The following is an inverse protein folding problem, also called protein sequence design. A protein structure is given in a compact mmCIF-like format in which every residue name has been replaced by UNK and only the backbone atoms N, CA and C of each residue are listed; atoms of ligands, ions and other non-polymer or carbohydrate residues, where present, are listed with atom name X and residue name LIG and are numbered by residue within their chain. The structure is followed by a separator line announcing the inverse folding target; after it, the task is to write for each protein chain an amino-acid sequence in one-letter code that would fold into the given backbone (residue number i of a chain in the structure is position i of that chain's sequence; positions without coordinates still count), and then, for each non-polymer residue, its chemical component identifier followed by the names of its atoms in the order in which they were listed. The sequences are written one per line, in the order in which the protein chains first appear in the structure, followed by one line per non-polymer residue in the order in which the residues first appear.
data_IF_739789279276
#
_entry.id   IF_739789279276
#
_cell.length_a   1.000
_cell.length_b   1.000
_cell.length_c   1.000
_cell.angle_alpha   90.00
_cell.angle_beta   90.00
_cell.angle_gamma   90.00
#
_symmetry.space_group_name_H-M   'P 1'
#
loop_
_entity.id
_entity.type
_entity.pdbx_description
1 polymer ?
2 non-polymer ?
3 water ?
#
# COMPACT_ATOMS: atom_id res chain seq x y z
N UNK A 12 5.95 -25.22 3.68
CA UNK A 12 7.37 -25.07 3.41
C UNK A 12 7.95 -23.91 4.21
N UNK A 13 8.64 -24.24 5.30
CA UNK A 13 9.28 -23.26 6.15
C UNK A 13 10.77 -23.56 6.23
N UNK A 14 11.53 -22.58 6.74
CA UNK A 14 12.96 -22.74 6.85
C UNK A 14 13.71 -22.60 5.55
N UNK A 15 13.08 -22.03 4.53
CA UNK A 15 13.70 -21.86 3.22
C UNK A 15 13.52 -20.41 2.78
N UNK A 16 14.63 -19.76 2.46
CA UNK A 16 14.62 -18.41 1.89
C UNK A 16 14.77 -18.53 0.38
N UNK A 17 13.94 -17.78 -0.36
CA UNK A 17 13.91 -17.85 -1.81
C UNK A 17 14.06 -16.44 -2.38
N UNK A 18 15.26 -15.88 -2.25
CA UNK A 18 15.57 -14.59 -2.85
C UNK A 18 15.88 -14.81 -4.33
N UNK A 19 15.13 -14.14 -5.20
CA UNK A 19 15.27 -14.36 -6.62
C UNK A 19 14.76 -15.72 -7.04
N UNK A 20 15.68 -16.63 -7.36
CA UNK A 20 15.31 -17.99 -7.72
C UNK A 20 16.16 -19.03 -7.03
N UNK A 21 16.77 -18.65 -5.91
CA UNK A 21 17.67 -19.51 -5.16
C UNK A 21 17.02 -19.90 -3.83
N UNK A 22 16.86 -21.19 -3.61
CA UNK A 22 16.31 -21.70 -2.35
C UNK A 22 17.46 -21.97 -1.38
N UNK A 23 17.38 -21.35 -0.20
CA UNK A 23 18.41 -21.48 0.82
C UNK A 23 17.82 -22.15 2.05
N UNK A 24 18.36 -23.32 2.40
CA UNK A 24 17.96 -24.01 3.61
C UNK A 24 18.69 -23.38 4.79
N UNK A 25 18.03 -22.44 5.47
CA UNK A 25 18.64 -21.70 6.55
C UNK A 25 17.68 -21.64 7.73
N UNK A 26 18.17 -21.09 8.84
CA UNK A 26 17.41 -20.90 10.06
C UNK A 26 17.43 -19.43 10.46
N UNK A 27 16.83 -19.13 11.61
CA UNK A 27 16.80 -17.76 12.09
C UNK A 27 18.19 -17.29 12.50
N UNK A 28 19.04 -18.22 12.94
CA UNK A 28 20.39 -17.85 13.35
C UNK A 28 21.26 -17.43 12.18
N UNK A 29 20.88 -17.77 10.95
CA UNK A 29 21.61 -17.36 9.76
C UNK A 29 21.26 -15.94 9.32
N UNK A 30 20.44 -15.22 10.10
CA UNK A 30 20.08 -13.84 9.82
C UNK A 30 20.61 -12.94 10.92
N UNK A 31 21.31 -11.87 10.54
CA UNK A 31 21.82 -10.90 11.49
C UNK A 31 20.85 -9.73 11.59
N UNK A 32 20.55 -9.32 12.82
CA UNK A 32 19.62 -8.23 13.06
C UNK A 32 20.32 -6.88 12.88
N UNK A 33 19.73 -6.01 12.07
CA UNK A 33 20.29 -4.69 11.81
C UNK A 33 19.48 -3.56 12.42
N UNK A 34 18.52 -3.88 13.29
CA UNK A 34 17.77 -2.87 14.00
C UNK A 34 16.30 -2.85 13.58
N UNK A 35 15.50 -2.22 14.43
CA UNK A 35 14.07 -2.08 14.17
C UNK A 35 13.82 -0.98 13.16
N UNK A 36 12.77 -1.18 12.34
CA UNK A 36 12.38 -0.22 11.33
C UNK A 36 10.86 -0.15 11.28
N UNK A 37 10.36 0.87 10.58
CA UNK A 37 8.92 1.06 10.43
C UNK A 37 8.25 1.61 11.68
N UNK A 43 6.10 -5.58 14.87
CA UNK A 43 7.54 -5.74 15.11
C UNK A 43 8.24 -6.29 13.87
N UNK A 44 8.66 -5.41 12.98
CA UNK A 44 9.34 -5.78 11.74
C UNK A 44 10.80 -5.33 11.85
N UNK A 45 11.72 -6.25 11.56
CA UNK A 45 13.15 -5.99 11.65
C UNK A 45 13.76 -5.91 10.26
N UNK A 46 14.81 -5.10 10.14
CA UNK A 46 15.69 -5.12 8.98
C UNK A 46 16.82 -6.09 9.29
N UNK A 47 16.83 -7.24 8.61
CA UNK A 47 17.80 -8.27 8.88
C UNK A 47 18.65 -8.54 7.64
N UNK A 48 19.81 -9.16 7.87
CA UNK A 48 20.81 -9.39 6.83
C UNK A 48 21.15 -10.86 6.78
N UNK A 49 20.95 -11.48 5.63
CA UNK A 49 21.35 -12.86 5.42
C UNK A 49 22.87 -12.96 5.42
N UNK A 50 23.42 -13.80 6.29
CA UNK A 50 24.86 -13.97 6.38
C UNK A 50 25.41 -14.94 5.35
N UNK A 51 24.60 -15.90 4.89
CA UNK A 51 25.11 -16.88 3.93
C UNK A 51 25.38 -16.23 2.57
N UNK A 52 24.61 -15.22 2.20
CA UNK A 52 24.74 -14.57 0.90
C UNK A 52 25.11 -13.10 1.00
N UNK A 53 24.47 -12.35 1.90
CA UNK A 53 24.66 -10.91 1.99
C UNK A 53 23.42 -10.10 1.73
N UNK A 54 22.28 -10.72 1.48
CA UNK A 54 21.05 -9.97 1.21
C UNK A 54 20.54 -9.33 2.50
N UNK A 55 19.97 -8.14 2.36
CA UNK A 55 19.29 -7.45 3.46
C UNK A 55 17.79 -7.55 3.19
N UNK A 56 17.06 -8.15 4.13
CA UNK A 56 15.64 -8.43 3.97
C UNK A 56 14.88 -7.82 5.14
N UNK A 57 13.55 -7.89 5.03
CA UNK A 57 12.63 -7.45 6.08
C UNK A 57 12.04 -8.68 6.74
N UNK A 58 12.15 -8.75 8.07
CA UNK A 58 11.67 -9.89 8.83
C UNK A 58 10.68 -9.40 9.86
N UNK A 59 9.42 -9.83 9.74
CA UNK A 59 8.39 -9.52 10.70
C UNK A 59 8.34 -10.63 11.75
N UNK A 60 8.49 -10.25 13.02
CA UNK A 60 8.51 -11.20 14.12
C UNK A 60 7.16 -11.22 14.82
N UNK A 61 6.57 -12.41 14.94
CA UNK A 61 5.30 -12.60 15.63
C UNK A 61 5.55 -13.45 16.87
N UNK A 62 5.28 -12.87 18.04
CA UNK A 62 5.46 -13.59 19.30
C UNK A 62 4.28 -14.51 19.54
N UNK A 63 4.56 -15.75 19.94
CA UNK A 63 3.49 -16.69 20.27
C UNK A 63 2.69 -16.19 21.47
N UNK A 64 3.35 -15.55 22.43
CA UNK A 64 2.69 -14.99 23.60
C UNK A 64 2.13 -13.59 23.35
N UNK A 65 2.00 -13.19 22.09
CA UNK A 65 1.49 -11.88 21.75
C UNK A 65 -0.03 -11.83 21.80
N UNK A 66 -0.56 -10.69 21.34
CA UNK A 66 -2.00 -10.48 21.35
C UNK A 66 -2.66 -11.38 20.31
N UNK A 67 -3.81 -11.94 20.69
CA UNK A 67 -4.56 -12.80 19.77
C UNK A 67 -5.10 -12.00 18.59
N UNK A 68 -5.60 -10.79 18.85
CA UNK A 68 -6.12 -9.95 17.77
C UNK A 68 -5.00 -9.44 16.87
N UNK A 69 -3.86 -9.11 17.46
CA UNK A 69 -2.72 -8.67 16.66
C UNK A 69 -2.16 -9.80 15.81
N UNK A 70 -1.99 -10.99 16.41
CA UNK A 70 -1.42 -12.11 15.67
C UNK A 70 -2.36 -12.60 14.59
N UNK A 71 -3.67 -12.60 14.85
CA UNK A 71 -4.63 -13.06 13.86
C UNK A 71 -4.53 -12.25 12.58
N UNK A 72 -4.15 -10.98 12.67
CA UNK A 72 -3.92 -10.17 11.49
C UNK A 72 -2.61 -10.52 10.80
N UNK A 73 -1.60 -10.94 11.57
CA UNK A 73 -0.30 -11.28 10.99
C UNK A 73 -0.36 -12.59 10.21
N UNK A 74 -1.36 -13.44 10.46
CA UNK A 74 -1.54 -14.64 9.67
C UNK A 74 -2.51 -14.46 8.52
N UNK A 75 -3.36 -13.43 8.57
CA UNK A 75 -4.29 -13.18 7.46
C UNK A 75 -3.57 -12.57 6.28
N UNK A 76 -2.75 -11.55 6.51
CA UNK A 76 -2.01 -10.94 5.41
C UNK A 76 -0.96 -11.91 4.86
N UNK A 77 -0.31 -12.68 5.74
CA UNK A 77 0.67 -13.67 5.27
C UNK A 77 0.00 -14.72 4.40
N UNK A 78 -1.25 -15.08 4.72
CA UNK A 78 -1.97 -16.06 3.92
C UNK A 78 -2.13 -15.59 2.48
N UNK A 79 -2.50 -14.33 2.29
CA UNK A 79 -2.70 -13.80 0.94
C UNK A 79 -1.41 -13.31 0.31
N UNK A 80 -0.41 -12.93 1.10
CA UNK A 80 0.89 -12.59 0.53
C UNK A 80 1.55 -13.83 -0.07
N UNK A 81 1.40 -14.99 0.59
CA UNK A 81 1.98 -16.22 0.07
C UNK A 81 1.31 -16.62 -1.24
N UNK A 82 0.01 -16.42 -1.36
CA UNK A 82 -0.73 -16.77 -2.57
C UNK A 82 -0.70 -15.66 -3.62
N UNK A 83 -0.01 -14.55 -3.35
CA UNK A 83 0.16 -13.46 -4.30
C UNK A 83 1.57 -13.45 -4.87
N UNK A 84 2.12 -14.62 -5.18
CA UNK A 84 3.48 -14.70 -5.68
C UNK A 84 3.57 -14.26 -7.13
N UNK A 85 2.48 -14.36 -7.89
CA UNK A 85 2.47 -13.97 -9.29
C UNK A 85 2.00 -12.53 -9.51
N UNK A 86 1.94 -11.73 -8.44
CA UNK A 86 1.54 -10.33 -8.56
C UNK A 86 2.74 -9.44 -8.29
N UNK A 87 3.29 -8.75 -9.28
CA UNK A 87 4.48 -7.91 -9.07
C UNK A 87 4.19 -6.60 -8.35
N UNK A 88 2.95 -6.36 -7.93
CA UNK A 88 2.58 -5.13 -7.23
C UNK A 88 2.25 -5.38 -5.77
N UNK A 89 2.70 -6.50 -5.22
CA UNK A 89 2.51 -6.84 -3.81
C UNK A 89 3.84 -7.32 -3.26
N UNK A 90 4.17 -6.88 -2.04
CA UNK A 90 5.42 -7.28 -1.41
C UNK A 90 5.45 -8.80 -1.28
N UNK A 91 6.55 -9.40 -1.71
CA UNK A 91 6.67 -10.86 -1.78
C UNK A 91 7.35 -11.40 -0.54
N UNK A 92 6.86 -12.54 -0.06
CA UNK A 92 7.42 -13.21 1.11
C UNK A 92 8.42 -14.26 0.64
N UNK A 93 9.67 -14.11 1.07
CA UNK A 93 10.71 -15.06 0.68
C UNK A 93 10.51 -16.41 1.34
N UNK A 94 10.41 -16.43 2.65
CA UNK A 94 10.21 -17.65 3.39
C UNK A 94 9.65 -17.39 4.76
N UNK A 95 9.72 -18.41 5.60
CA UNK A 95 9.21 -18.29 6.97
C UNK A 95 10.00 -19.22 7.87
N UNK A 96 10.22 -18.76 9.11
CA UNK A 96 10.95 -19.52 10.12
C UNK A 96 10.03 -19.74 11.32
N UNK A 97 9.74 -21.00 11.62
CA UNK A 97 8.85 -21.36 12.71
C UNK A 97 9.70 -22.01 13.81
N UNK A 98 9.91 -21.29 14.89
CA UNK A 98 10.57 -21.81 16.09
C UNK A 98 9.51 -22.04 17.16
N UNK A 99 9.96 -22.63 18.28
CA UNK A 99 9.05 -22.97 19.36
C UNK A 99 8.49 -21.75 20.08
N UNK A 100 9.06 -20.57 19.86
CA UNK A 100 8.66 -19.36 20.57
C UNK A 100 8.08 -18.29 19.66
N UNK A 101 8.61 -18.11 18.46
CA UNK A 101 8.21 -17.03 17.58
C UNK A 101 7.96 -17.55 16.17
N UNK A 102 7.50 -16.66 15.30
CA UNK A 102 7.34 -16.93 13.87
C UNK A 102 7.92 -15.74 13.12
N UNK A 103 8.87 -16.00 12.22
CA UNK A 103 9.56 -14.96 11.49
C UNK A 103 9.14 -15.01 10.03
N UNK A 104 8.61 -13.90 9.53
CA UNK A 104 8.12 -13.78 8.17
C UNK A 104 9.12 -12.94 7.38
N UNK A 105 9.72 -13.53 6.35
CA UNK A 105 10.75 -12.87 5.56
C UNK A 105 10.11 -12.17 4.38
N UNK A 106 9.93 -10.85 4.50
CA UNK A 106 9.44 -10.01 3.42
C UNK A 106 10.60 -9.33 2.71
N UNK A 107 10.36 -8.92 1.46
CA UNK A 107 11.38 -8.21 0.72
C UNK A 107 11.54 -6.79 1.27
N UNK A 108 12.75 -6.25 1.11
CA UNK A 108 13.08 -4.95 1.66
C UNK A 108 12.79 -3.86 0.64
N UNK A 109 12.11 -2.81 1.08
CA UNK A 109 11.76 -1.66 0.26
C UNK A 109 12.32 -0.40 0.90
N UNK A 110 12.36 0.68 0.12
CA UNK A 110 12.89 1.94 0.60
C UNK A 110 12.08 2.55 1.73
N UNK A 111 10.85 2.95 1.44
CA UNK A 111 9.96 3.55 2.43
C UNK A 111 8.53 3.50 1.90
N UNK A 112 7.61 4.06 2.67
CA UNK A 112 6.20 4.11 2.28
C UNK A 112 5.87 5.46 1.67
N UNK A 113 4.65 5.57 1.13
CA UNK A 113 4.20 6.82 0.54
C UNK A 113 3.91 7.88 1.60
N UNK A 114 3.48 7.45 2.79
CA UNK A 114 3.24 8.41 3.87
C UNK A 114 4.54 9.06 4.32
N UNK A 115 5.61 8.28 4.46
CA UNK A 115 6.88 8.84 4.85
C UNK A 115 7.49 9.68 3.73
N UNK A 116 7.18 9.36 2.47
CA UNK A 116 7.63 10.19 1.37
C UNK A 116 6.99 11.58 1.41
N UNK A 117 5.75 11.67 1.89
CA UNK A 117 5.10 12.97 1.99
C UNK A 117 5.78 13.85 3.03
N UNK A 118 6.29 13.27 4.11
CA UNK A 118 7.00 14.04 5.11
C UNK A 118 8.40 14.41 4.66
N UNK A 119 9.09 13.49 3.98
CA UNK A 119 10.43 13.78 3.48
C UNK A 119 10.40 14.81 2.35
N UNK A 120 9.34 14.81 1.55
CA UNK A 120 9.22 15.81 0.48
C UNK A 120 8.92 17.19 1.03
N UNK A 121 8.16 17.26 2.14
CA UNK A 121 7.69 18.53 2.68
C UNK A 121 6.91 19.31 1.61
N UNK A 122 6.19 18.57 0.76
CA UNK A 122 5.43 19.15 -0.31
C UNK A 122 4.78 18.11 -1.19
N UNK A 123 4.16 18.56 -2.28
CA UNK A 123 3.48 17.62 -3.19
C UNK A 123 4.45 16.71 -3.92
N UNK A 124 3.93 15.59 -4.36
CA UNK A 124 4.68 14.62 -5.17
C UNK A 124 4.29 14.83 -6.62
N UNK A 125 5.25 14.86 -7.56
CA UNK A 125 4.90 15.11 -8.96
C UNK A 125 3.90 14.09 -9.51
N UNK A 126 3.11 14.54 -10.49
CA UNK A 126 2.06 13.69 -11.04
C UNK A 126 2.63 12.47 -11.74
N UNK A 127 3.82 12.59 -12.35
CA UNK A 127 4.41 11.47 -13.06
C UNK A 127 4.72 10.31 -12.12
N UNK A 128 5.04 10.60 -10.86
CA UNK A 128 5.30 9.54 -9.89
C UNK A 128 4.00 8.89 -9.44
N UNK A 129 2.96 9.70 -9.20
CA UNK A 129 1.67 9.15 -8.82
C UNK A 129 0.99 8.40 -9.96
N UNK A 130 1.43 8.62 -11.20
CA UNK A 130 0.87 7.86 -12.31
C UNK A 130 1.27 6.40 -12.27
N UNK A 131 2.57 6.13 -12.17
CA UNK A 131 3.03 4.76 -12.00
C UNK A 131 2.55 4.17 -10.68
N UNK A 132 2.37 5.00 -9.67
CA UNK A 132 1.82 4.51 -8.40
C UNK A 132 0.37 4.07 -8.57
N UNK A 133 -0.44 4.86 -9.28
CA UNK A 133 -1.84 4.50 -9.47
C UNK A 133 -1.99 3.23 -10.29
N UNK A 134 -1.17 3.07 -11.34
CA UNK A 134 -1.23 1.87 -12.16
C UNK A 134 -0.88 0.64 -11.33
N UNK A 135 0.05 0.79 -10.38
CA UNK A 135 0.49 -0.33 -9.56
C UNK A 135 -0.55 -0.70 -8.51
N UNK A 136 -1.16 0.30 -7.86
CA UNK A 136 -2.08 0.02 -6.76
C UNK A 136 -3.38 -0.56 -7.29
N UNK A 137 -3.89 -0.02 -8.41
CA UNK A 137 -5.16 -0.50 -8.95
C UNK A 137 -5.03 -1.94 -9.41
N UNK A 138 -3.93 -2.27 -10.09
CA UNK A 138 -3.71 -3.66 -10.49
C UNK A 138 -3.62 -4.58 -9.29
N UNK A 139 -3.07 -4.10 -8.18
CA UNK A 139 -2.99 -4.93 -6.97
C UNK A 139 -4.37 -5.22 -6.41
N UNK A 140 -5.23 -4.19 -6.31
CA UNK A 140 -6.57 -4.40 -5.81
C UNK A 140 -7.40 -5.24 -6.76
N UNK A 141 -7.27 -4.99 -8.07
CA UNK A 141 -7.97 -5.80 -9.06
C UNK A 141 -7.49 -7.24 -9.06
N UNK A 142 -6.20 -7.46 -8.79
CA UNK A 142 -5.69 -8.82 -8.66
C UNK A 142 -6.27 -9.51 -7.43
N UNK A 143 -6.46 -8.76 -6.35
CA UNK A 143 -7.01 -9.35 -5.13
C UNK A 143 -8.49 -9.68 -5.29
N UNK A 144 -9.23 -8.85 -6.03
CA UNK A 144 -10.65 -9.06 -6.20
C UNK A 144 -10.95 -10.20 -7.17
N UNK A 145 -10.05 -10.47 -8.12
CA UNK A 145 -10.28 -11.48 -9.14
C UNK A 145 -9.62 -12.82 -8.79
N UNK A 146 -8.32 -12.81 -8.48
CA UNK A 146 -7.62 -14.07 -8.26
C UNK A 146 -8.02 -14.71 -6.94
N UNK A 147 -8.21 -13.91 -5.89
CA UNK A 147 -8.50 -14.44 -4.56
C UNK A 147 -9.79 -13.93 -3.95
N UNK A 148 -10.49 -13.00 -4.60
CA UNK A 148 -11.75 -12.51 -4.08
C UNK A 148 -11.65 -11.79 -2.76
N UNK A 149 -10.53 -11.13 -2.49
CA UNK A 149 -10.32 -10.39 -1.26
C UNK A 149 -10.28 -8.90 -1.58
N UNK A 150 -10.86 -8.10 -0.68
CA UNK A 150 -10.81 -6.65 -0.79
C UNK A 150 -9.90 -6.13 0.33
N UNK A 151 -9.24 -5.01 0.06
CA UNK A 151 -8.20 -4.53 0.98
C UNK A 151 -8.82 -3.90 2.22
N UNK A 152 -9.78 -3.01 2.04
CA UNK A 152 -10.53 -2.36 3.12
C UNK A 152 -9.67 -1.42 3.97
N UNK A 153 -8.44 -1.13 3.55
CA UNK A 153 -7.59 -0.17 4.24
C UNK A 153 -6.47 0.34 3.35
N UNK A 154 -6.83 1.12 2.33
CA UNK A 154 -5.88 1.69 1.39
C UNK A 154 -5.54 3.10 1.84
N UNK A 155 -4.25 3.37 2.05
CA UNK A 155 -3.76 4.68 2.48
C UNK A 155 -2.28 4.75 2.16
N UNK A 156 -1.69 5.96 2.19
CA UNK A 156 -0.25 6.07 1.86
C UNK A 156 0.66 5.20 2.70
N UNK A 157 0.21 4.78 3.89
CA UNK A 157 1.04 3.94 4.75
C UNK A 157 1.31 2.58 4.12
N UNK A 158 0.40 2.10 3.27
CA UNK A 158 0.50 0.78 2.69
C UNK A 158 1.00 0.81 1.25
N UNK A 159 1.61 1.91 0.82
CA UNK A 159 2.16 2.04 -0.52
C UNK A 159 3.67 2.17 -0.38
N UNK A 160 4.38 1.08 -0.64
CA UNK A 160 5.82 1.02 -0.47
C UNK A 160 6.54 1.29 -1.79
N UNK A 161 7.74 1.86 -1.68
CA UNK A 161 8.60 2.16 -2.81
C UNK A 161 10.01 1.73 -2.50
N UNK A 162 10.86 1.68 -3.52
CA UNK A 162 12.26 1.31 -3.37
C UNK A 162 13.11 2.15 -4.31
N UNK A 163 14.43 1.99 -4.19
CA UNK A 163 15.35 2.71 -5.05
C UNK A 163 15.39 2.17 -6.47
N UNK A 164 14.69 1.07 -6.75
CA UNK A 164 14.64 0.49 -8.08
C UNK A 164 13.47 0.99 -8.91
N UNK A 165 12.55 1.75 -8.31
CA UNK A 165 11.39 2.25 -9.02
C UNK A 165 10.13 1.44 -8.83
N UNK A 166 10.19 0.31 -8.13
CA UNK A 166 9.02 -0.51 -7.91
C UNK A 166 8.11 0.10 -6.86
N UNK A 167 6.80 -0.14 -7.04
CA UNK A 167 5.78 0.34 -6.10
C UNK A 167 4.82 -0.82 -5.85
N UNK A 168 4.64 -1.19 -4.58
CA UNK A 168 3.86 -2.37 -4.24
C UNK A 168 2.97 -2.08 -3.03
N UNK A 169 1.99 -2.97 -2.83
CA UNK A 169 1.10 -2.91 -1.68
C UNK A 169 1.74 -3.64 -0.50
N UNK A 170 1.27 -3.32 0.70
CA UNK A 170 1.84 -3.81 1.95
C UNK A 170 0.74 -4.34 2.86
N UNK A 171 0.98 -5.52 3.45
CA UNK A 171 0.15 -6.26 4.41
C UNK A 171 -1.21 -5.67 4.76
N UNK A 172 -2.25 -6.47 4.56
CA UNK A 172 -3.65 -6.08 4.73
C UNK A 172 -4.29 -6.98 5.79
N UNK A 173 -4.06 -6.64 7.07
CA UNK A 173 -4.53 -7.47 8.16
C UNK A 173 -6.04 -7.51 8.31
N UNK A 174 -6.76 -6.58 7.66
CA UNK A 174 -8.20 -6.50 7.75
C UNK A 174 -8.89 -6.87 6.45
N UNK A 175 -8.19 -7.57 5.56
CA UNK A 175 -8.76 -7.96 4.27
C UNK A 175 -9.86 -9.00 4.44
N UNK A 188 -12.54 -2.42 11.27
CA UNK A 188 -12.70 -1.50 10.16
C UNK A 188 -11.39 -0.81 9.82
N UNK A 189 -11.31 -0.26 8.62
CA UNK A 189 -10.11 0.43 8.16
C UNK A 189 -9.96 1.80 8.80
N UNK A 190 -9.01 2.55 8.25
CA UNK A 190 -8.75 3.90 8.76
C UNK A 190 -9.94 4.81 8.47
N UNK A 191 -10.41 5.51 9.51
CA UNK A 191 -11.61 6.31 9.38
C UNK A 191 -11.42 7.53 8.48
N UNK A 192 -10.18 7.93 8.22
CA UNK A 192 -9.94 9.12 7.40
C UNK A 192 -10.13 8.84 5.92
N UNK A 193 -9.74 7.65 5.46
CA UNK A 193 -9.87 7.26 4.06
C UNK A 193 -11.10 6.41 3.81
N UNK A 194 -12.11 6.51 4.67
CA UNK A 194 -13.30 5.68 4.56
C UNK A 194 -14.16 6.09 3.37
N UNK A 195 -14.80 5.09 2.76
CA UNK A 195 -15.72 5.33 1.67
C UNK A 195 -17.10 5.70 2.22
N UNK A 196 -17.88 6.50 1.47
CA UNK A 196 -19.21 6.91 1.97
C UNK A 196 -20.14 5.74 2.24
N UNK A 197 -20.14 4.72 1.38
CA UNK A 197 -21.02 3.57 1.60
C UNK A 197 -20.52 2.64 2.70
N UNK A 198 -19.24 2.76 3.10
CA UNK A 198 -18.77 2.01 4.25
C UNK A 198 -19.07 2.71 5.57
N UNK A 199 -19.56 3.94 5.52
CA UNK A 199 -20.02 4.66 6.70
C UNK A 199 -21.53 4.52 6.88
N UNK A 200 -22.30 4.80 5.83
CA UNK A 200 -23.76 4.68 5.84
C UNK A 200 -24.12 3.64 4.77
N UNK A 201 -24.04 2.36 5.10
CA UNK A 201 -24.28 1.32 4.09
C UNK A 201 -25.76 1.10 3.88
N UNK A 202 -26.24 1.30 2.64
CA UNK A 202 -27.65 1.00 2.33
C UNK A 202 -27.83 -0.50 2.13
N UNK A 203 -28.66 -1.11 2.96
CA UNK A 203 -28.91 -2.54 2.86
C UNK A 203 -30.40 -2.85 2.69
N UNK A 209 -22.27 -3.69 1.89
CA UNK A 209 -21.64 -4.01 0.61
C UNK A 209 -20.57 -2.98 0.27
N UNK A 210 -19.31 -3.42 0.28
CA UNK A 210 -18.17 -2.56 -0.03
C UNK A 210 -17.32 -3.21 -1.12
N UNK A 211 -17.93 -3.38 -2.30
CA UNK A 211 -17.24 -4.04 -3.40
C UNK A 211 -16.19 -3.11 -4.01
N UNK A 212 -16.50 -1.82 -4.12
CA UNK A 212 -15.61 -0.85 -4.73
C UNK A 212 -15.25 0.26 -3.76
N UNK A 213 -15.24 -0.03 -2.46
CA UNK A 213 -14.94 1.00 -1.47
C UNK A 213 -13.45 1.33 -1.42
N UNK A 214 -12.59 0.45 -1.92
CA UNK A 214 -11.16 0.77 -2.01
C UNK A 214 -10.88 1.82 -3.06
N UNK A 215 -11.80 2.03 -4.00
CA UNK A 215 -11.60 3.05 -5.02
C UNK A 215 -11.64 4.44 -4.40
N UNK A 216 -12.53 4.66 -3.44
CA UNK A 216 -12.58 5.93 -2.73
C UNK A 216 -11.33 6.14 -1.89
N UNK A 217 -10.87 5.10 -1.20
CA UNK A 217 -9.69 5.24 -0.37
C UNK A 217 -8.47 5.61 -1.19
N UNK A 218 -8.36 5.06 -2.41
CA UNK A 218 -7.26 5.43 -3.29
C UNK A 218 -7.37 6.88 -3.73
N UNK A 219 -8.59 7.35 -3.97
CA UNK A 219 -8.77 8.74 -4.39
C UNK A 219 -8.36 9.73 -3.32
N UNK A 220 -8.73 9.45 -2.06
CA UNK A 220 -8.35 10.34 -0.96
C UNK A 220 -6.84 10.34 -0.77
N UNK A 221 -6.20 9.19 -0.97
CA UNK A 221 -4.75 9.12 -0.86
C UNK A 221 -4.06 9.87 -2.00
N UNK A 222 -4.68 9.89 -3.19
CA UNK A 222 -4.09 10.61 -4.31
C UNK A 222 -4.09 12.12 -4.08
N UNK A 223 -5.20 12.65 -3.58
CA UNK A 223 -5.28 14.09 -3.33
C UNK A 223 -4.30 14.50 -2.24
N UNK A 224 -4.09 13.63 -1.26
CA UNK A 224 -3.15 13.95 -0.18
C UNK A 224 -1.72 14.02 -0.69
N UNK A 225 -1.32 13.05 -1.53
CA UNK A 225 0.05 13.03 -2.04
C UNK A 225 0.27 14.07 -3.13
N UNK A 226 -0.76 14.39 -3.91
CA UNK A 226 -0.61 15.34 -5.00
C UNK A 226 -0.64 16.79 -4.52
N UNK A 227 -1.19 17.06 -3.33
CA UNK A 227 -1.25 18.40 -2.80
C UNK A 227 -0.37 18.61 -1.57
N UNK A 228 0.08 17.55 -0.92
CA UNK A 228 0.85 17.65 0.30
C UNK A 228 0.03 17.81 1.56
N UNK A 229 -1.20 18.27 1.46
CA UNK A 229 -2.09 18.43 2.60
C UNK A 229 -3.13 17.32 2.61
N UNK A 230 -3.65 17.03 3.81
CA UNK A 230 -4.76 16.09 3.86
C UNK A 230 -6.05 16.81 3.48
N UNK A 231 -6.91 16.17 2.66
CA UNK A 231 -8.10 16.88 2.17
C UNK A 231 -9.07 17.31 3.26
N UNK A 232 -9.29 16.47 4.27
CA UNK A 232 -10.17 16.80 5.39
C UNK A 232 -9.29 17.32 6.52
N UNK A 233 -9.00 18.61 6.49
CA UNK A 233 -8.11 19.24 7.45
C UNK A 233 -8.89 19.77 8.65
N UNK A 234 -8.15 20.05 9.73
CA UNK A 234 -8.70 20.61 10.97
C UNK A 234 -9.81 19.71 11.53
N UNK A 235 -9.49 18.43 11.68
CA UNK A 235 -10.41 17.44 12.24
C UNK A 235 -9.72 16.78 13.43
N UNK A 236 -10.22 17.04 14.64
CA UNK A 236 -9.62 16.53 15.86
C UNK A 236 -10.18 15.17 16.28
N UNK A 237 -11.36 14.79 15.79
CA UNK A 237 -11.98 13.53 16.14
C UNK A 237 -12.25 12.70 14.90
N UNK A 238 -12.32 11.39 15.07
CA UNK A 238 -12.59 10.49 13.95
C UNK A 238 -13.98 10.67 13.38
N UNK A 239 -14.92 11.19 14.17
CA UNK A 239 -16.28 11.39 13.67
C UNK A 239 -16.40 12.65 12.81
N UNK A 240 -15.43 13.56 12.88
CA UNK A 240 -15.54 14.80 12.12
C UNK A 240 -15.26 14.57 10.64
N UNK A 241 -14.27 13.73 10.33
CA UNK A 241 -14.01 13.42 8.93
C UNK A 241 -15.17 12.65 8.32
N UNK A 242 -15.83 11.81 9.11
CA UNK A 242 -16.98 11.07 8.61
C UNK A 242 -18.12 12.02 8.22
N UNK A 243 -18.31 13.08 8.99
CA UNK A 243 -19.33 14.07 8.65
C UNK A 243 -18.94 14.83 7.38
N UNK A 244 -17.69 15.27 7.29
CA UNK A 244 -17.24 16.02 6.12
C UNK A 244 -17.23 15.15 4.87
N UNK A 245 -17.02 13.84 5.02
CA UNK A 245 -17.09 12.93 3.88
C UNK A 245 -18.51 12.91 3.32
N UNK A 246 -19.51 12.91 4.20
CA UNK A 246 -20.91 12.81 3.78
C UNK A 246 -21.54 14.19 3.55
N UNK A 247 -21.32 15.13 4.46
CA UNK A 247 -21.98 16.42 4.37
C UNK A 247 -21.38 17.32 3.31
N UNK A 248 -20.14 17.09 2.89
CA UNK A 248 -19.43 17.98 1.98
C UNK A 248 -19.01 17.24 0.72
N UNK A 249 -19.01 17.98 -0.40
CA UNK A 249 -18.63 17.52 -1.73
C UNK A 249 -17.24 16.89 -1.70
N UNK A 250 -16.95 15.89 -2.53
CA UNK A 250 -15.63 15.25 -2.52
C UNK A 250 -14.52 16.26 -2.76
N UNK A 251 -13.40 16.13 -2.05
CA UNK A 251 -12.28 17.06 -2.23
C UNK A 251 -11.49 16.72 -3.49
N UNK A 252 -11.62 17.56 -4.50
CA UNK A 252 -10.96 17.35 -5.77
C UNK A 252 -9.62 18.09 -5.82
N UNK A 253 -8.88 17.86 -6.90
CA UNK A 253 -7.59 18.51 -7.10
C UNK A 253 -7.80 19.94 -7.57
N UNK A 254 -6.99 20.87 -7.07
CA UNK A 254 -7.09 22.26 -7.56
C UNK A 254 -6.61 22.37 -9.00
N UNK A 255 -7.06 23.43 -9.67
CA UNK A 255 -6.74 23.62 -11.06
C UNK A 255 -5.49 24.46 -11.29
N UNK A 256 -5.07 25.20 -10.28
CA UNK A 256 -3.93 26.10 -10.39
C UNK A 256 -2.60 25.41 -10.10
N UNK A 257 -2.57 24.08 -10.05
CA UNK A 257 -1.33 23.32 -9.85
C UNK A 257 -0.86 22.62 -11.11
N UNK A 258 -1.52 22.85 -12.24
CA UNK A 258 -1.07 22.29 -13.50
C UNK A 258 -1.22 20.80 -13.64
N UNK A 259 -2.20 20.20 -12.96
CA UNK A 259 -2.42 18.77 -13.10
C UNK A 259 -3.06 18.45 -14.45
N UNK A 260 -2.74 17.26 -14.96
CA UNK A 260 -3.26 16.85 -16.25
C UNK A 260 -4.77 16.65 -16.20
N UNK A 261 -5.41 16.86 -17.35
CA UNK A 261 -6.86 16.64 -17.42
C UNK A 261 -7.23 15.19 -17.20
N UNK A 262 -6.42 14.26 -17.71
CA UNK A 262 -6.67 12.84 -17.49
C UNK A 262 -6.51 12.48 -16.02
N UNK A 263 -5.64 13.18 -15.29
CA UNK A 263 -5.42 12.88 -13.88
C UNK A 263 -6.53 13.46 -13.00
N UNK A 264 -7.13 14.58 -13.40
CA UNK A 264 -8.20 15.16 -12.59
C UNK A 264 -9.49 14.35 -12.71
N UNK A 265 -9.77 13.82 -13.90
CA UNK A 265 -10.98 13.01 -14.08
C UNK A 265 -10.87 11.68 -13.36
N UNK A 266 -9.65 11.17 -13.14
CA UNK A 266 -9.49 9.93 -12.39
C UNK A 266 -9.80 10.12 -10.92
N UNK A 267 -9.49 11.29 -10.37
CA UNK A 267 -9.81 11.55 -8.97
C UNK A 267 -11.31 11.80 -8.80
N UNK A 268 -11.94 12.45 -9.77
CA UNK A 268 -13.38 12.66 -9.71
C UNK A 268 -14.14 11.34 -9.77
N UNK A 269 -13.67 10.41 -10.61
CA UNK A 269 -14.34 9.12 -10.72
C UNK A 269 -14.13 8.28 -9.46
N UNK A 270 -12.92 8.34 -8.88
CA UNK A 270 -12.67 7.59 -7.64
C UNK A 270 -13.46 8.18 -6.49
N UNK A 271 -13.60 9.50 -6.44
CA UNK A 271 -14.30 10.18 -5.35
C UNK A 271 -15.76 10.45 -5.67
N UNK A 272 -16.39 9.62 -6.49
CA UNK A 272 -17.84 9.73 -6.69
C UNK A 272 -18.56 9.38 -5.40
N UNK A 273 -19.41 10.28 -4.93
CA UNK A 273 -20.06 10.09 -3.64
C UNK A 273 -20.97 8.88 -3.64
N UNK A 274 -21.87 8.79 -4.63
CA UNK A 274 -22.80 7.68 -4.70
C UNK A 274 -22.05 6.40 -5.04
N UNK A 275 -22.15 5.41 -4.14
CA UNK A 275 -21.45 4.14 -4.34
C UNK A 275 -21.92 3.43 -5.61
N UNK A 276 -23.19 3.60 -5.98
CA UNK A 276 -23.74 2.89 -7.12
C UNK A 276 -23.16 3.39 -8.43
N UNK A 277 -22.69 4.64 -8.47
CA UNK A 277 -22.11 5.23 -9.67
C UNK A 277 -20.59 5.23 -9.65
N UNK A 278 -19.98 4.44 -8.77
CA UNK A 278 -18.52 4.38 -8.67
C UNK A 278 -17.99 3.34 -9.66
N UNK A 279 -16.96 3.68 -10.44
CA UNK A 279 -16.46 2.74 -11.45
C UNK A 279 -15.82 1.51 -10.82
N UNK A 280 -15.98 0.37 -11.50
CA UNK A 280 -15.34 -0.85 -11.08
C UNK A 280 -13.87 -0.84 -11.49
N UNK A 281 -13.12 -1.83 -11.00
CA UNK A 281 -11.70 -1.93 -11.35
C UNK A 281 -11.53 -2.22 -12.84
N UNK A 282 -12.44 -2.98 -13.45
CA UNK A 282 -12.33 -3.29 -14.86
C UNK A 282 -12.43 -2.04 -15.72
N UNK A 283 -13.22 -1.05 -15.29
CA UNK A 283 -13.31 0.21 -16.01
C UNK A 283 -12.15 1.15 -15.69
N UNK A 284 -11.53 1.01 -14.52
CA UNK A 284 -10.42 1.89 -14.16
C UNK A 284 -9.17 1.57 -14.98
N UNK A 285 -8.93 0.28 -15.26
CA UNK A 285 -7.78 -0.09 -16.07
C UNK A 285 -7.87 0.44 -17.50
N UNK A 286 -9.07 0.77 -17.96
CA UNK A 286 -9.28 1.34 -19.28
C UNK A 286 -9.42 2.84 -19.26
N UNK A 287 -9.12 3.49 -18.13
CA UNK A 287 -9.14 4.93 -18.06
C UNK A 287 -7.97 5.53 -18.82
N UNK A 288 -8.17 6.74 -19.35
CA UNK A 288 -7.13 7.38 -20.16
C UNK A 288 -5.90 7.70 -19.32
N UNK A 289 -6.06 7.91 -18.02
CA UNK A 289 -4.92 8.19 -17.16
C UNK A 289 -4.14 6.92 -16.83
N UNK A 290 -4.84 5.80 -16.65
CA UNK A 290 -4.16 4.55 -16.34
C UNK A 290 -3.37 4.06 -17.54
N UNK A 291 -4.00 4.00 -18.71
CA UNK A 291 -3.32 3.58 -19.93
C UNK A 291 -2.24 4.56 -20.36
N UNK A 292 -2.22 5.78 -19.81
CA UNK A 292 -1.20 6.75 -20.19
C UNK A 292 0.14 6.41 -19.56
N UNK A 293 0.13 5.90 -18.33
CA UNK A 293 1.36 5.58 -17.61
C UNK A 293 1.74 4.10 -17.66
N UNK A 294 0.96 3.28 -18.37
CA UNK A 294 1.39 1.91 -18.63
C UNK A 294 2.45 1.89 -19.72
N UNK A 295 2.18 2.56 -20.84
CA UNK A 295 3.13 2.59 -21.95
C UNK A 295 4.28 3.55 -21.65
N UNK A 296 3.99 4.69 -21.02
CA UNK A 296 5.02 5.66 -20.71
C UNK A 296 5.94 5.13 -19.61
N UNK A 297 7.25 5.20 -19.84
CA UNK A 297 8.25 4.72 -18.89
C UNK A 297 8.88 5.94 -18.22
N UNK A 298 8.54 6.16 -16.96
CA UNK A 298 9.11 7.25 -16.17
C UNK A 298 10.14 6.66 -15.21
N UNK A 299 11.10 7.48 -14.81
CA UNK A 299 12.22 7.03 -13.98
C UNK A 299 11.87 7.28 -12.52
N UNK A 300 11.19 6.31 -11.92
CA UNK A 300 10.88 6.41 -10.49
C UNK A 300 12.14 6.13 -9.66
N UNK A 301 13.05 5.32 -10.19
CA UNK A 301 14.25 4.96 -9.44
C UNK A 301 15.14 6.18 -9.19
N UNK A 302 15.38 6.98 -10.24
CA UNK A 302 16.23 8.14 -10.09
C UNK A 302 15.58 9.21 -9.22
N UNK A 303 14.26 9.37 -9.34
CA UNK A 303 13.56 10.35 -8.51
C UNK A 303 13.51 9.93 -7.05
N UNK A 304 13.46 8.62 -6.79
CA UNK A 304 13.38 8.15 -5.41
C UNK A 304 14.72 8.34 -4.69
N UNK A 305 15.83 8.15 -5.40
CA UNK A 305 17.14 8.31 -4.76
C UNK A 305 17.43 9.77 -4.44
N UNK A 306 16.88 10.70 -5.21
CA UNK A 306 17.16 12.11 -4.98
C UNK A 306 16.41 12.66 -3.77
N UNK A 307 15.14 12.29 -3.61
CA UNK A 307 14.36 12.78 -2.47
C UNK A 307 14.87 12.17 -1.17
N UNK A 308 15.16 10.87 -1.18
CA UNK A 308 15.65 10.21 0.02
C UNK A 308 17.05 10.67 0.40
N UNK A 309 17.78 11.30 -0.52
CA UNK A 309 19.10 11.81 -0.19
C UNK A 309 19.02 12.96 0.81
N UNK A 310 17.99 13.80 0.69
CA UNK A 310 17.79 14.93 1.60
C UNK A 310 17.09 14.42 2.85
N UNK A 311 17.86 13.76 3.71
CA UNK A 311 17.33 13.21 4.95
C UNK A 311 17.53 14.22 6.09
N UNK A 312 17.02 13.87 7.27
CA UNK A 312 17.16 14.73 8.43
C UNK A 312 17.93 14.02 9.54
X LIG B 1 11.24 -0.44 5.07
X LIG B 1 11.54 0.77 5.71
X LIG B 1 10.53 1.49 6.34
X LIG B 1 9.22 1.02 6.32
X LIG B 1 8.94 -0.18 5.68
X LIG B 1 9.93 -0.92 5.06
X LIG B 1 9.65 -2.07 4.42
X LIG B 1 7.15 2.06 6.25
X LIG B 1 6.14 2.87 7.06
X LIG B 1 5.30 3.73 6.09
X LIG B 1 12.82 1.30 5.78
X LIG B 1 15.18 1.19 5.21
X LIG B 1 16.16 0.54 4.24
X LIG B 1 16.36 0.94 2.99
X LIG B 1 8.80 -3.92 3.73
X LIG B 1 8.64 -2.92 4.61
X LIG B 1 7.95 -4.95 3.67
X LIG B 1 6.87 -5.02 4.53
X LIG B 1 6.69 -4.00 5.45
X LIG B 1 7.61 -2.96 5.47
X LIG B 1 17.76 0.31 1.04
X LIG B 1 19.11 1.03 0.97
X LIG B 1 20.20 0.15 1.57
X LIG B 1 20.31 -1.14 0.76
X LIG B 1 18.99 -1.89 0.83
X LIG B 1 17.86 -1.03 0.28
X LIG B 1 20.48 2.28 -0.46
X LIG B 1 8.27 1.73 6.93
X LIG B 1 13.82 0.65 5.14
X LIG B 1 17.29 0.14 2.46
X LIG B 1 17.66 -0.73 3.41
X LIG B 1 16.96 -0.48 4.53
X LIG B 1 10.42 -2.51 3.44
X LIG B 1 9.89 -3.67 3.01
X LIG B 1 6.92 1.77 5.09
X LIG B 1 13.03 2.33 6.42
X LIG B 1 19.43 1.33 -0.40
#
# INVERSE_FOLDING_TARGET
MGHHHHHHSAKQTGYLTIGGQRYQAEINDLENLGEMGSGTCGQVWKMRFRKTGHVIAVKQMRRSGNKEENKRILMDLDVVLKSHDCPYIVQCFGTFITNTDVFIAMELMGTCAEKLKKRMQGPIPERILGKMTVAIVKALYYLKEKHGVIHRDVKPSNILLDERGQIKLCDFGISGRLVDSKAKTRSAGCAAYMAPERIDPPDPTKPDYDIRADVWSLGISLVELATGQFPYKNCKTDFEVLTKVLQEEPPLLPGHMGFSGDFQSFVKDCLTKDHRKRPKYNKLLEHSFIKRYETLEVDVASWFKDVMAKTESPRTSG
1XZ CAA CAB CAC CAD CAE CAF CAG CAI CAJ CAL CAM CAP CAQ CAR CAX CAY CAZ CBA CBB CBC CBD CBE CBF CBG CBH CBI CBK NAH NAN NAS NAT NAU NAV NAW OAK OAO OBJ
#
